data_IF_639567461116
#
_entry.id   IF_639567461116
#
_cell.length_a   1.000
_cell.length_b   1.000
_cell.length_c   1.000
_cell.angle_alpha   90.00
_cell.angle_beta   90.00
_cell.angle_gamma   90.00
#
_symmetry.space_group_name_H-M   'P 1'
#
loop_
_entity.id
_entity.type
_entity.pdbx_description
1 polymer ?
#
# COMPACT_ATOMS: atom_id res chain seq x y z
N UNK A 1 -34.56 -4.02 -35.78
CA UNK A 1 -34.54 -2.38 -36.93
C UNK A 1 -33.60 -1.91 -36.74
N UNK A 2 -32.74 -1.82 -38.11
CA UNK A 2 -31.65 -1.10 -38.02
C UNK A 2 -31.91 0.35 -38.44
N UNK A 3 -30.66 1.02 -37.30
CA UNK A 3 -30.84 2.66 -37.62
C UNK A 3 -30.05 2.59 -39.13
N UNK A 4 -30.65 3.72 -39.82
CA UNK A 4 -29.75 4.29 -40.90
C UNK A 4 -28.39 5.17 -40.51
N UNK A 5 -27.36 4.90 -41.69
CA UNK A 5 -25.91 5.38 -40.99
C UNK A 5 -26.08 6.57 -41.01
N UNK A 6 -26.61 7.64 -40.67
CA UNK A 6 -26.60 8.60 -40.56
C UNK A 6 -26.73 8.80 -39.02
N UNK A 7 -28.17 9.02 -38.76
CA UNK A 7 -28.32 8.55 -37.33
C UNK A 7 -27.47 8.10 -36.68
N UNK A 8 -27.09 6.88 -36.98
CA UNK A 8 -26.30 6.25 -36.42
C UNK A 8 -24.55 7.50 -35.89
N UNK A 9 -24.15 7.97 -36.59
CA UNK A 9 -23.25 8.50 -36.80
C UNK A 9 -23.50 10.33 -35.81
N UNK A 10 -24.32 10.60 -35.90
CA UNK A 10 -24.73 11.36 -35.17
C UNK A 10 -24.97 11.28 -33.44
N UNK A 11 -25.83 9.91 -33.41
CA UNK A 11 -25.53 9.43 -32.08
C UNK A 11 -24.28 9.13 -31.19
N UNK A 12 -23.32 8.72 -32.33
CA UNK A 12 -21.87 8.51 -31.79
C UNK A 12 -21.22 9.81 -31.46
N UNK A 13 -21.34 10.68 -32.09
CA UNK A 13 -20.69 12.23 -32.06
C UNK A 13 -21.35 12.86 -30.64
N UNK A 14 -22.85 12.67 -30.65
CA UNK A 14 -23.07 12.89 -29.32
C UNK A 14 -22.99 12.61 -28.24
N UNK A 15 -22.88 11.04 -28.35
CA UNK A 15 -22.16 10.46 -26.89
C UNK A 15 -20.76 10.61 -26.49
N UNK A 16 -20.05 11.12 -27.76
CA UNK A 16 -18.49 11.15 -27.55
C UNK A 16 -18.39 12.73 -27.31
N UNK A 17 -19.32 13.70 -27.48
CA UNK A 17 -19.21 14.95 -26.82
C UNK A 17 -19.67 14.91 -25.51
N UNK A 18 -20.63 14.50 -24.58
CA UNK A 18 -21.10 13.84 -23.69
C UNK A 18 -20.00 13.21 -22.91
N UNK A 19 -19.40 12.40 -22.95
CA UNK A 19 -17.76 11.67 -22.75
C UNK A 19 -16.91 13.22 -22.20
N UNK A 20 -16.76 13.67 -23.21
CA UNK A 20 -15.41 14.72 -23.03
C UNK A 20 -16.11 15.80 -22.24
N UNK A 21 -17.48 16.39 -22.07
CA UNK A 21 -18.02 17.05 -20.85
C UNK A 21 -17.55 16.45 -19.49
N UNK A 22 -18.28 15.59 -19.55
CA UNK A 22 -18.42 14.58 -18.09
C UNK A 22 -15.89 14.60 -18.04
N UNK A 23 -15.35 14.39 -18.47
CA UNK A 23 -13.97 14.38 -18.38
C UNK A 23 -13.49 15.72 -18.34
N UNK A 24 -14.23 16.70 -18.82
CA UNK A 24 -14.00 18.12 -18.42
C UNK A 24 -14.33 18.92 -17.38
N UNK A 25 -15.37 18.22 -16.57
CA UNK A 25 -15.78 18.64 -15.34
C UNK A 25 -14.89 17.49 -14.20
N UNK A 26 -14.82 16.51 -14.94
CA UNK A 26 -13.52 15.58 -14.00
C UNK A 26 -12.19 16.37 -13.51
N UNK A 27 -11.95 16.71 -14.65
CA UNK A 27 -10.40 17.42 -14.78
C UNK A 27 -10.52 18.79 -14.37
N UNK A 28 -11.38 19.78 -14.24
CA UNK A 28 -11.57 21.13 -13.38
C UNK A 28 -11.69 20.68 -12.50
N UNK A 29 -12.64 19.75 -11.68
CA UNK A 29 -12.68 19.46 -10.08
C UNK A 29 -11.31 19.29 -9.77
N UNK A 30 -10.59 18.20 -10.16
CA UNK A 30 -8.97 17.96 -9.74
C UNK A 30 -8.17 18.84 -10.21
N UNK A 31 -8.70 19.66 -10.70
CA UNK A 31 -7.49 20.58 -10.77
C UNK A 31 -7.86 22.09 -9.46
N UNK A 32 -9.19 22.10 -9.16
CA UNK A 32 -9.34 22.91 -8.42
C UNK A 32 -8.87 22.26 -7.17
N UNK A 33 -9.38 20.98 -6.94
CA UNK A 33 -8.58 20.03 -5.67
C UNK A 33 -7.07 20.72 -5.22
N UNK A 34 -6.08 20.52 -6.74
CA UNK A 34 -4.80 20.66 -6.34
C UNK A 34 -4.17 21.89 -6.00
N UNK A 35 -4.94 22.96 -6.78
CA UNK A 35 -5.01 24.45 -6.96
C UNK A 35 -5.47 24.88 -5.37
N UNK A 36 -6.03 24.08 -4.49
CA UNK A 36 -6.59 24.28 -3.00
C UNK A 36 -7.84 25.50 -2.90
N UNK A 37 -8.67 25.28 -4.48
CA UNK A 37 -9.56 26.31 -4.93
C UNK A 37 -11.03 25.44 -4.25
N UNK A 38 -11.53 25.80 -3.15
CA UNK A 38 -12.87 25.36 -2.76
C UNK A 38 -14.24 25.53 -3.58
N UNK A 39 -13.98 27.01 -4.07
CA UNK A 39 -15.31 27.65 -4.73
C UNK A 39 -15.64 26.77 -5.96
N UNK A 40 -14.38 26.65 -7.06
CA UNK A 40 -15.06 26.36 -8.22
C UNK A 40 -14.83 24.32 -7.50
N UNK A 41 -14.07 24.02 -6.65
CA UNK A 41 -14.06 22.73 -6.42
C UNK A 41 -15.74 22.40 -6.14
N UNK A 42 -15.97 22.89 -5.22
CA UNK A 42 -17.82 22.85 -4.90
C UNK A 42 -18.80 22.89 -5.99
N UNK A 43 -18.70 23.91 -6.68
CA UNK A 43 -19.32 23.60 -7.94
C UNK A 43 -19.28 22.99 -8.54
N UNK A 44 -18.09 21.41 -8.88
CA UNK A 44 -18.69 20.94 -9.39
C UNK A 44 -19.57 19.43 -8.90
N UNK A 45 -19.70 19.91 -7.39
CA UNK A 45 -20.55 18.78 -6.95
C UNK A 45 -21.97 19.28 -6.50
N UNK A 46 -22.94 17.81 -7.20
CA UNK A 46 -24.33 17.99 -6.38
C UNK A 46 -24.22 18.98 -4.67
N UNK A 47 -25.16 19.17 -4.64
CA UNK A 47 -25.06 20.36 -3.39
C UNK A 47 -26.57 19.71 -2.39
N UNK A 48 -26.28 18.40 -2.38
CA UNK A 48 -27.40 17.47 -1.64
C UNK A 48 -27.20 16.71 -0.14
N UNK A 49 -28.16 16.17 0.30
CA UNK A 49 -28.36 15.28 1.43
C UNK A 49 -27.64 13.73 0.38
N UNK A 50 -27.73 13.61 -0.22
CA UNK A 50 -27.64 12.26 -1.23
C UNK A 50 -26.33 12.22 -1.56
N UNK A 51 -25.85 13.30 -1.59
CA UNK A 51 -24.26 13.03 -2.04
C UNK A 51 -23.27 12.21 -1.20
N UNK A 52 -22.43 11.57 -2.00
CA UNK A 52 -21.60 10.64 -1.15
C UNK A 52 -20.14 10.99 -1.13
N UNK A 53 -19.37 10.53 -0.58
CA UNK A 53 -18.14 10.67 -0.53
C UNK A 53 -17.17 9.02 0.14
N UNK A 54 -16.81 8.13 -0.54
CA UNK A 54 -15.96 7.10 0.04
C UNK A 54 -14.67 6.94 -0.10
N UNK A 55 -14.22 6.55 0.65
CA UNK A 55 -12.42 6.78 0.71
C UNK A 55 -11.82 5.33 1.24
N UNK A 56 -11.21 4.94 0.78
CA UNK A 56 -9.74 3.80 1.76
C UNK A 56 -8.29 3.99 1.25
N UNK A 57 -8.01 4.63 2.41
CA UNK A 57 -6.42 5.09 2.36
C UNK A 57 -5.66 3.79 2.95
N UNK A 58 -4.83 3.64 2.44
CA UNK A 58 -3.99 2.33 2.72
C UNK A 58 -3.22 2.31 4.52
N UNK A 59 -3.45 3.46 4.85
CA UNK A 59 -2.63 4.19 6.13
C UNK A 59 -3.63 4.46 7.32
N UNK A 60 -4.93 5.12 6.42
CA UNK A 60 -6.31 5.88 7.11
C UNK A 60 -7.32 5.16 7.31
N UNK A 61 -7.86 3.68 6.37
CA UNK A 61 -8.69 2.73 6.65
C UNK A 61 -9.58 3.51 5.71
N UNK A 62 -11.19 2.96 5.87
CA UNK A 62 -12.20 3.42 5.04
C UNK A 62 -12.57 4.96 6.20
N UNK A 63 -13.27 5.75 5.25
CA UNK A 63 -14.13 6.55 5.46
C UNK A 63 -15.19 6.70 4.72
N UNK A 64 -16.32 7.43 4.86
CA UNK A 64 -17.84 7.35 4.92
C UNK A 64 -18.27 8.73 4.99
N UNK A 65 -18.22 9.76 4.27
CA UNK A 65 -18.88 10.98 4.16
C UNK A 65 -20.22 11.23 3.65
N UNK A 66 -21.11 11.21 4.36
CA UNK A 66 -22.77 11.28 3.80
C UNK A 66 -23.12 12.95 3.73
N UNK A 67 -23.74 13.16 2.66
CA UNK A 67 -24.35 14.34 2.50
C UNK A 67 -23.19 15.45 2.32
N UNK A 68 -23.76 16.48 1.07
CA UNK A 68 -22.75 17.64 1.03
C UNK A 68 -22.13 18.60 1.84
N UNK A 69 -23.05 18.80 3.04
CA UNK A 69 -22.39 19.74 4.24
C UNK A 69 -21.31 19.03 4.99
N UNK A 70 -21.23 17.77 5.01
CA UNK A 70 -20.40 17.14 5.61
C UNK A 70 -18.99 17.16 4.88
N UNK A 71 -19.49 16.88 3.83
CA UNK A 71 -17.85 16.65 2.82
C UNK A 71 -17.44 18.02 2.35
N UNK A 72 -18.39 19.09 2.38
CA UNK A 72 -18.12 21.17 1.97
C UNK A 72 -16.83 21.05 3.10
N UNK A 73 -17.21 21.12 4.79
CA UNK A 73 -16.90 21.19 5.67
C UNK A 73 -15.45 20.83 5.76
N UNK A 74 -15.65 19.49 5.28
CA UNK A 74 -13.97 18.83 5.42
C UNK A 74 -13.21 19.11 4.28
N UNK A 75 -13.89 18.90 3.22
CA UNK A 75 -12.94 19.82 1.85
C UNK A 75 -12.46 21.23 2.40
N UNK A 76 -13.03 22.05 2.90
CA UNK A 76 -12.65 23.39 3.26
C UNK A 76 -11.70 23.03 4.49
N UNK A 77 -11.65 22.50 5.67
CA UNK A 77 -10.62 21.83 6.52
C UNK A 77 -9.20 21.49 5.76
N UNK A 78 -9.01 20.52 5.00
CA UNK A 78 -8.14 20.21 4.07
C UNK A 78 -7.59 21.50 3.14
N UNK A 79 -8.36 22.03 2.94
CA UNK A 79 -7.75 23.20 1.62
C UNK A 79 -6.85 24.20 2.60
N UNK A 80 -7.39 24.89 3.61
CA UNK A 80 -6.93 25.39 4.88
C UNK A 80 -5.97 24.91 5.42
N UNK A 81 -5.84 23.97 6.20
CA UNK A 81 -4.54 22.90 6.73
C UNK A 81 -3.52 23.03 6.18
N UNK A 82 -3.84 22.55 4.26
CA UNK A 82 -3.01 21.66 3.76
C UNK A 82 -2.27 22.88 2.41
N UNK A 83 -1.77 24.35 2.82
CA UNK A 83 -2.32 25.34 1.16
C UNK A 83 -1.06 24.68 0.27
N UNK A 84 -0.92 23.92 -0.04
CA UNK A 84 0.65 23.69 -1.07
C UNK A 84 -0.70 23.12 -2.22
N UNK A 85 -0.28 24.14 -3.51
CA UNK A 85 -0.49 24.10 -4.54
C UNK A 85 0.58 23.20 -5.89
N UNK A 86 -0.52 22.66 -6.72
CA UNK A 86 0.24 21.69 -7.46
C UNK A 86 -0.08 21.66 -9.10
N UNK A 87 0.42 20.90 -9.84
CA UNK A 87 0.67 21.43 -11.62
C UNK A 87 -0.50 20.32 -11.80
N UNK A 88 -1.76 20.24 -12.50
CA UNK A 88 -2.26 18.82 -12.69
C UNK A 88 -1.63 18.22 -13.77
N UNK A 89 -0.50 18.99 -15.30
CA UNK A 89 0.06 18.36 -16.22
C UNK A 89 0.95 17.92 -15.57
N UNK A 90 1.94 18.50 -14.16
CA UNK A 90 3.32 17.84 -13.67
C UNK A 90 2.70 16.41 -12.66
N UNK A 91 1.66 16.35 -12.48
CA UNK A 91 1.58 15.45 -10.96
C UNK A 91 0.63 14.56 -11.57
N UNK A 92 -0.41 14.80 -12.17
CA UNK A 92 -1.65 14.15 -12.47
C UNK A 92 -1.79 13.58 -13.71
N UNK A 93 -1.87 11.88 -14.04
CA UNK A 93 -1.89 11.16 -15.03
C UNK A 93 -3.34 10.19 -14.58
N UNK A 94 -4.04 10.01 -15.52
CA UNK A 94 -5.30 9.02 -15.68
C UNK A 94 -4.71 7.84 -16.36
N UNK A 95 -5.25 6.53 -16.52
CA UNK A 95 -5.01 5.29 -16.76
C UNK A 95 -6.75 4.63 -16.54
N UNK A 96 -6.87 4.04 -17.70
CA UNK A 96 -7.71 3.03 -17.90
C UNK A 96 -9.03 3.78 -17.53
N UNK A 97 -9.42 4.78 -18.08
CA UNK A 97 -10.48 5.62 -17.83
C UNK A 97 -12.08 4.81 -19.02
N UNK A 98 -13.03 4.86 -18.25
CA UNK A 98 -13.94 4.29 -18.53
C UNK A 98 -15.27 4.95 -18.26
N UNK A 99 -16.07 5.31 -19.18
CA UNK A 99 -17.31 6.44 -19.03
C UNK A 99 -18.40 5.77 -19.48
N UNK A 100 -18.96 5.70 -18.62
CA UNK A 100 -21.16 5.16 -19.05
C UNK A 100 -21.69 6.09 -19.01
N UNK A 101 -22.41 6.71 -20.10
CA UNK A 101 -23.29 8.17 -19.69
C UNK A 101 -24.91 6.79 -20.25
N UNK A 102 -25.59 7.45 -19.24
CA UNK A 102 -27.03 7.00 -19.42
C UNK A 102 -28.19 8.21 -19.00
N UNK A 103 -28.76 8.90 -20.34
CA UNK A 103 -29.62 9.95 -19.84
C UNK A 103 -29.32 11.05 -18.85
N UNK A 104 -29.45 11.64 -18.01
CA UNK A 104 -29.40 12.43 -17.15
C UNK A 104 -28.07 11.71 -15.71
N UNK A 105 -27.79 10.71 -15.87
CA UNK A 105 -26.61 9.93 -15.24
C UNK A 105 -25.69 9.78 -15.73
N UNK A 106 -24.43 9.67 -15.33
CA UNK A 106 -22.96 9.22 -16.07
C UNK A 106 -22.22 8.34 -14.33
N UNK A 107 -21.55 7.35 -15.06
CA UNK A 107 -20.69 6.27 -14.16
C UNK A 107 -19.17 6.56 -14.62
N UNK A 108 -18.23 7.12 -14.31
CA UNK A 108 -16.47 6.97 -14.43
C UNK A 108 -15.89 5.99 -13.89
N UNK A 109 -15.09 5.43 -14.43
CA UNK A 109 -13.84 4.86 -13.56
C UNK A 109 -12.37 5.05 -14.14
N UNK A 110 -11.75 5.18 -13.39
CA UNK A 110 -9.94 5.42 -14.20
C UNK A 110 -8.98 5.24 -12.68
N UNK A 111 -8.05 4.73 -13.51
CA UNK A 111 -6.61 4.64 -12.34
C UNK A 111 -5.47 6.53 -12.61
N UNK A 112 -6.03 7.04 -11.10
CA UNK A 112 -5.42 8.15 -11.18
C UNK A 112 -3.91 7.93 -10.70
N UNK A 113 -3.02 8.84 -11.01
CA UNK A 113 -1.45 8.57 -10.68
C UNK A 113 -0.92 9.94 -10.18
N UNK A 114 0.05 9.87 -9.02
CA UNK A 114 0.52 10.93 -9.14
C UNK A 114 0.29 12.43 -7.70
N UNK A 115 -0.95 12.44 -7.50
CA UNK A 115 -1.52 13.20 -6.90
C UNK A 115 -0.42 13.91 -5.37
N UNK A 116 0.11 12.96 -4.59
CA UNK A 116 0.27 12.74 -3.13
C UNK A 116 2.35 12.68 -3.77
N UNK A 117 2.67 13.38 -4.39
CA UNK A 117 4.24 13.24 -4.62
C UNK A 117 4.72 12.41 -4.99
N UNK A 118 4.61 11.26 -5.82
CA UNK A 118 4.96 9.73 -6.58
C UNK A 118 4.13 9.25 -7.54
N UNK A 119 4.61 7.96 -7.15
CA UNK A 119 3.82 6.82 -8.15
C UNK A 119 2.55 6.58 -7.68
N UNK A 120 1.84 7.34 -6.75
CA UNK A 120 0.74 7.08 -6.22
C UNK A 120 -0.53 6.39 -6.89
N UNK A 121 -1.05 5.11 -6.40
CA UNK A 121 -2.05 4.72 -7.45
C UNK A 121 -3.85 5.39 -6.57
N UNK A 122 -4.30 5.47 -7.33
CA UNK A 122 -5.95 6.14 -6.55
C UNK A 122 -6.79 5.35 -7.86
N UNK A 123 -7.71 4.22 -7.22
CA UNK A 123 -8.71 3.78 -8.32
C UNK A 123 -10.07 5.00 -7.74
N UNK A 124 -10.36 5.46 -8.74
CA UNK A 124 -11.78 6.41 -8.62
C UNK A 124 -12.91 5.60 -9.37
N UNK A 125 -13.86 5.66 -8.75
CA UNK A 125 -15.19 6.08 -9.75
C UNK A 125 -16.12 6.60 -9.01
N UNK A 126 -16.66 7.83 -10.06
CA UNK A 126 -17.47 8.92 -9.74
C UNK A 126 -18.65 8.50 -10.06
N UNK A 127 -19.94 8.96 -10.02
CA UNK A 127 -21.24 9.00 -10.35
C UNK A 127 -21.35 10.18 -10.77
N UNK A 128 -21.93 11.37 -12.08
CA UNK A 128 -22.31 12.20 -12.04
C UNK A 128 -23.73 12.46 -12.53
N UNK A 129 -24.77 13.64 -12.13
CA UNK A 129 -25.96 13.67 -12.52
C UNK A 129 -25.58 15.02 -13.26
N UNK A 130 -26.85 15.04 -14.27
CA UNK A 130 -27.10 16.06 -15.03
C UNK A 130 -27.89 17.30 -14.57
N UNK A 131 -27.96 18.33 -14.10
CA UNK A 131 -28.31 19.22 -13.01
C UNK A 131 -28.60 20.56 -14.01
N UNK A 132 -29.42 20.97 -14.51
CA UNK A 132 -29.93 22.31 -15.38
C UNK A 132 -28.67 22.38 -16.20
N UNK A 133 -28.82 20.83 -17.12
CA UNK A 133 -27.97 21.16 -18.20
C UNK A 133 -25.80 20.79 -18.31
N UNK A 134 -26.11 20.75 -16.81
CA UNK A 134 -24.71 20.33 -16.22
C UNK A 134 -24.54 19.06 -15.68
N UNK A 135 -23.22 18.83 -16.08
CA UNK A 135 -22.43 17.48 -15.35
C UNK A 135 -22.20 17.86 -14.04
N UNK A 136 -22.66 17.23 -13.00
CA UNK A 136 -21.91 17.35 -11.07
C UNK A 136 -22.06 16.04 -10.40
N UNK A 137 -20.68 15.97 -10.00
CA UNK A 137 -20.31 14.59 -8.98
C UNK A 137 -21.42 14.83 -7.41
N UNK A 138 -22.43 13.10 -7.86
CA UNK A 138 -23.07 12.98 -6.63
C UNK A 138 -22.61 12.11 -5.53
N UNK A 139 -21.48 11.47 -6.24
CA UNK A 139 -20.68 10.33 -5.59
C UNK A 139 -19.46 9.94 -5.99
N UNK A 140 -18.53 10.13 -5.15
CA UNK A 140 -16.98 9.49 -4.98
C UNK A 140 -16.75 8.37 -4.45
N UNK A 141 -16.27 7.72 -5.01
CA UNK A 141 -15.17 6.28 -4.59
C UNK A 141 -13.99 6.38 -4.57
N UNK A 142 -12.99 6.37 -3.46
CA UNK A 142 -11.80 6.65 -3.91
C UNK A 142 -11.02 5.21 -3.41
N UNK A 143 -10.26 4.52 -4.07
CA UNK A 143 -9.16 3.41 -3.32
C UNK A 143 -7.72 3.29 -3.37
N UNK A 144 -7.06 4.05 -2.31
CA UNK A 144 -5.52 3.97 -2.60
C UNK A 144 -4.82 2.11 -2.91
N UNK A 145 -3.88 2.21 -3.59
CA UNK A 145 -2.96 1.10 -3.74
C UNK A 145 -1.75 1.98 -3.14
N UNK A 146 -1.11 1.22 -2.23
CA UNK A 146 0.64 1.67 -1.53
C UNK A 146 1.76 0.74 -2.65
N UNK A 147 1.26 -0.20 -3.48
CA UNK A 147 1.87 -1.44 -3.95
C UNK A 147 3.37 -0.62 -4.72
N UNK A 148 2.85 0.49 -5.62
CA UNK A 148 3.55 1.18 -6.89
C UNK A 148 4.61 1.82 -5.96
N UNK A 149 4.70 2.57 -4.68
CA UNK A 149 5.34 3.38 -4.03
C UNK A 149 6.30 2.79 -3.11
N UNK A 150 6.06 1.40 -3.10
CA UNK A 150 7.02 0.62 -2.01
C UNK A 150 8.25 1.10 -2.62
N UNK A 151 9.17 1.63 -1.64
CA UNK A 151 10.58 1.85 -1.52
C UNK A 151 11.34 0.44 -1.18
N UNK A 152 11.02 -0.66 -1.29
CA UNK A 152 11.30 -1.72 -1.27
C UNK A 152 11.00 -2.90 -2.44
N UNK A 153 11.60 -3.80 -2.54
CA UNK A 153 11.53 -4.96 -3.68
C UNK A 153 10.16 -5.63 -3.14
N UNK A 154 8.99 -5.61 -4.28
CA UNK A 154 8.03 -6.66 -3.88
C UNK A 154 8.10 -7.45 -5.46
N UNK A 155 7.55 -8.90 -5.21
CA UNK A 155 7.20 -9.28 -6.33
C UNK A 155 5.35 -10.08 -5.66
N UNK A 156 4.57 -9.72 -6.80
CA UNK A 156 3.80 -10.73 -7.22
C UNK A 156 3.09 -11.97 -7.39
N UNK A 157 2.86 -12.87 -6.42
CA UNK A 157 2.85 -14.47 -6.87
C UNK A 157 1.63 -14.69 -7.20
N UNK A 158 1.41 -16.49 -8.12
CA UNK A 158 0.07 -16.69 -7.50
C UNK A 158 0.40 -17.86 -6.64
N UNK A 159 -0.17 -19.01 -6.55
CA UNK A 159 -0.48 -20.05 -5.44
C UNK A 159 0.59 -20.72 -5.68
N UNK A 160 1.25 -21.17 -6.82
CA UNK A 160 2.15 -21.71 -7.26
C UNK A 160 3.54 -21.23 -7.42
N UNK A 161 3.88 -20.30 -6.88
CA UNK A 161 4.81 -19.14 -6.89
C UNK A 161 5.28 -18.69 -8.03
N UNK A 162 4.09 -18.66 -9.20
CA UNK A 162 4.79 -18.11 -10.34
C UNK A 162 4.37 -16.60 -10.49
N UNK A 163 5.68 -15.99 -10.83
CA UNK A 163 5.95 -14.52 -10.68
C UNK A 163 5.04 -13.91 -11.66
N UNK A 164 3.72 -13.13 -11.40
CA UNK A 164 2.97 -12.53 -12.29
C UNK A 164 3.44 -10.80 -12.60
N UNK A 165 4.30 -10.18 -11.18
CA UNK A 165 4.38 -8.84 -11.58
C UNK A 165 5.57 -8.60 -10.38
N UNK A 166 6.67 -7.63 -10.73
CA UNK A 166 7.69 -7.02 -9.94
C UNK A 166 7.71 -5.83 -10.19
N UNK A 167 8.10 -5.26 -8.65
CA UNK A 167 8.22 -3.72 -9.23
C UNK A 167 10.13 -3.84 -9.32
N UNK A 168 10.17 -2.72 -9.84
CA UNK A 168 11.84 -2.44 -10.36
C UNK A 168 12.96 -2.57 -9.50
N UNK A 169 12.77 -2.32 -7.82
CA UNK A 169 13.53 -2.56 -6.74
C UNK A 169 13.53 -4.08 -6.75
N UNK A 170 12.80 -4.65 -6.83
CA UNK A 170 12.80 -6.57 -6.50
C UNK A 170 13.23 -6.98 -8.19
N UNK A 171 13.34 -6.53 -9.60
CA UNK A 171 14.15 -6.75 -10.68
C UNK A 171 15.88 -6.80 -10.92
N UNK A 172 15.61 -5.43 -9.91
CA UNK A 172 17.50 -5.16 -9.58
C UNK A 172 17.99 -6.29 -8.74
N UNK A 173 17.31 -6.13 -7.48
CA UNK A 173 17.64 -6.90 -6.32
C UNK A 173 17.83 -7.86 -6.17
N UNK A 174 16.62 -8.94 -6.63
CA UNK A 174 16.69 -10.67 -6.71
C UNK A 174 18.03 -10.93 -7.29
N UNK A 175 18.23 -10.66 -8.09
CA UNK A 175 19.61 -11.14 -9.13
C UNK A 175 20.64 -11.96 -8.51
N UNK A 176 21.25 -10.78 -7.32
CA UNK A 176 22.16 -11.22 -6.85
C UNK A 176 21.77 -11.78 -4.83
N UNK A 177 19.81 -11.59 -4.27
CA UNK A 177 19.45 -12.02 -3.28
C UNK A 177 20.32 -13.25 -2.76
N UNK A 178 21.18 -13.61 -1.81
CA UNK A 178 21.24 -14.84 -1.27
C UNK A 178 20.61 -16.01 -0.73
N UNK A 179 19.14 -15.32 -0.42
CA UNK A 179 17.90 -16.31 0.46
C UNK A 179 17.04 -16.54 -0.49
N UNK A 180 16.52 -15.58 -1.60
CA UNK A 180 15.73 -16.18 -2.76
C UNK A 180 16.47 -15.90 -4.49
N UNK A 181 15.48 -16.74 -5.24
CA UNK A 181 15.84 -16.75 -6.47
C UNK A 181 14.63 -16.83 -7.37
N UNK A 182 14.54 -16.88 -8.74
CA UNK A 182 14.07 -16.73 -9.76
C UNK A 182 14.77 -18.25 -10.82
N UNK A 183 13.45 -19.03 -10.60
CA UNK A 183 13.63 -20.32 -11.33
C UNK A 183 12.48 -20.82 -12.42
N UNK A 184 12.41 -20.72 -13.15
CA UNK A 184 11.90 -21.01 -14.08
C UNK A 184 10.46 -20.18 -13.99
N UNK A 185 10.31 -19.06 -14.00
CA UNK A 185 9.27 -18.02 -13.65
C UNK A 185 9.13 -18.37 -12.53
N UNK A 186 9.22 -19.17 -11.32
CA UNK A 186 8.69 -18.97 -9.90
C UNK A 186 9.99 -18.43 -8.80
N UNK A 187 8.76 -17.73 -8.02
CA UNK A 187 9.81 -17.75 -6.68
C UNK A 187 10.30 -18.66 -6.03
N UNK A 188 11.74 -18.98 -5.58
CA UNK A 188 11.92 -19.79 -4.64
C UNK A 188 13.03 -19.13 -3.61
N UNK A 189 12.76 -20.05 -2.11
CA UNK A 189 14.29 -19.75 -1.66
C UNK A 189 15.29 -20.56 -2.02
N UNK A 190 16.33 -20.07 -1.97
CA UNK A 190 17.84 -20.84 -2.57
C UNK A 190 17.82 -22.16 -1.59
N UNK A 191 17.94 -22.09 -0.66
CA UNK A 191 18.31 -23.28 0.67
C UNK A 191 16.89 -24.19 0.73
N UNK A 192 17.09 -25.26 0.18
CA UNK A 192 15.92 -26.16 0.32
C UNK A 192 14.95 -26.16 1.62
N UNK A 193 15.31 -26.01 2.81
CA UNK A 193 15.44 -25.95 4.24
C UNK A 193 14.25 -24.57 4.30
N UNK A 194 14.37 -23.70 3.62
CA UNK A 194 13.38 -22.56 3.60
C UNK A 194 12.18 -22.73 3.07
N UNK A 195 12.34 -23.34 1.70
CA UNK A 195 10.77 -23.81 0.69
C UNK A 195 9.61 -24.34 1.14
N UNK A 196 9.78 -24.62 2.35
CA UNK A 196 8.39 -25.27 2.84
C UNK A 196 7.72 -24.24 3.34
N UNK A 197 8.32 -23.11 4.13
CA UNK A 197 8.08 -22.31 4.90
C UNK A 197 7.49 -21.07 4.00
N UNK A 198 8.39 -20.78 2.95
CA UNK A 198 7.71 -19.84 1.73
C UNK A 198 6.61 -19.87 1.64
N UNK A 199 6.57 -21.57 1.03
CA UNK A 199 5.52 -21.97 0.41
C UNK A 199 4.16 -22.11 1.07
N UNK A 200 4.38 -22.21 2.40
CA UNK A 200 3.26 -22.27 3.51
C UNK A 200 2.97 -21.18 3.61
N UNK A 201 3.49 -20.08 3.69
CA UNK A 201 3.06 -18.35 4.07
C UNK A 201 2.12 -17.62 2.78
N UNK A 202 2.73 -17.87 1.55
CA UNK A 202 2.06 -17.84 0.55
C UNK A 202 0.67 -18.89 0.50
N UNK A 203 0.81 -20.27 0.62
CA UNK A 203 -0.42 -20.63 0.81
C UNK A 203 -1.73 -20.41 2.15
N UNK A 204 -1.34 -19.70 2.85
CA UNK A 204 -1.69 -19.12 4.12
C UNK A 204 -2.12 -17.93 3.21
N UNK A 205 -1.70 -16.76 2.91
CA UNK A 205 -2.09 -15.87 1.81
C UNK A 205 -3.24 -15.55 0.99
N UNK A 206 -3.16 -17.04 0.23
CA UNK A 206 -4.23 -17.40 -0.63
C UNK A 206 -5.46 -18.07 0.21
N UNK A 207 -5.27 -18.93 1.43
CA UNK A 207 -6.47 -19.33 1.97
C UNK A 207 -7.41 -17.80 2.37
N UNK A 208 -6.71 -17.08 2.61
CA UNK A 208 -7.62 -15.58 3.37
C UNK A 208 -7.89 -15.04 2.32
N UNK A 209 -7.17 -15.41 1.31
CA UNK A 209 -7.89 -14.18 0.03
C UNK A 209 -9.14 -15.22 -0.81
N UNK A 210 -9.03 -16.61 -0.37
CA UNK A 210 -10.54 -17.26 -0.81
C UNK A 210 -11.32 -16.95 0.23
N UNK A 211 -11.17 -16.71 1.22
CA UNK A 211 -11.82 -16.71 2.47
C UNK A 211 -12.66 -15.66 2.45
N UNK A 212 -14.50 -15.75 2.98
CA UNK A 212 -15.30 -15.02 3.09
C UNK A 212 -15.02 -13.79 4.23
N UNK A 213 -14.24 -14.65 5.11
CA UNK A 213 -13.94 -13.92 6.85
C UNK A 213 -13.63 -12.59 6.80
N UNK A 214 -14.22 -11.93 7.49
CA UNK A 214 -13.31 -10.45 8.22
C UNK A 214 -12.44 -10.59 8.81
N UNK A 215 -11.11 -9.98 8.36
CA UNK A 215 -9.66 -10.42 9.74
C UNK A 215 -10.51 -9.12 10.25
N UNK A 216 -11.19 -9.84 11.46
CA UNK A 216 -11.60 -8.60 12.38
C UNK A 216 -9.89 -7.53 12.95
N UNK A 217 -10.04 -6.59 12.64
CA UNK A 217 -9.75 -5.37 12.96
C UNK A 217 -7.71 -5.80 13.39
N UNK A 218 -7.16 -6.52 12.50
CA UNK A 218 -5.79 -6.48 12.27
C UNK A 218 -5.02 -5.70 11.00
N UNK A 219 -3.99 -4.99 10.94
CA UNK A 219 -3.28 -4.35 10.17
C UNK A 219 -2.62 -5.44 8.93
N UNK A 220 -2.87 -5.33 7.38
CA UNK A 220 -2.44 -6.31 6.94
C UNK A 220 -1.30 -7.43 7.57
N UNK A 221 -1.86 -8.27 7.33
CA UNK A 221 -1.46 -9.79 7.71
C UNK A 221 0.11 -10.07 7.13
N UNK A 222 0.79 -9.89 7.50
CA UNK A 222 2.06 -10.18 7.13
C UNK A 222 2.89 -10.90 7.89
N UNK A 223 3.03 -12.39 6.95
CA UNK A 223 3.58 -14.07 7.22
C UNK A 223 5.48 -13.49 7.46
N UNK A 224 6.28 -13.15 8.53
CA UNK A 224 7.53 -12.92 8.37
C UNK A 224 7.77 -14.58 7.82
N UNK A 225 9.00 -14.99 7.17
CA UNK A 225 9.27 -15.39 6.47
C UNK A 225 11.15 -15.72 6.32
N UNK A 226 12.03 -16.40 7.12
CA UNK A 226 13.20 -16.87 7.08
C UNK A 226 14.33 -17.66 6.23
N UNK A 227 14.86 -16.59 5.33
CA UNK A 227 15.88 -17.24 4.23
C UNK A 227 17.17 -17.77 4.55
N UNK A 228 17.08 -17.82 5.69
CA UNK A 228 18.89 -17.89 6.71
C UNK A 228 19.51 -17.13 6.90
N UNK A 229 20.88 -17.28 7.08
CA UNK A 229 21.54 -16.57 6.51
C UNK A 229 22.59 -15.73 5.32
N UNK A 230 23.18 -14.85 5.65
CA UNK A 230 24.12 -14.94 4.22
C UNK A 230 25.36 -14.52 4.58
N UNK A 231 26.65 -14.77 3.74
CA UNK A 231 27.31 -14.72 3.29
C UNK A 231 28.18 -14.36 5.23
N UNK A 232 27.75 -13.17 5.04
CA UNK A 232 28.36 -12.20 6.51
C UNK A 232 27.73 -12.54 8.05
N UNK A 233 26.62 -13.87 8.02
CA UNK A 233 25.57 -14.01 9.02
C UNK A 233 25.00 -13.57 9.57
N UNK A 234 24.42 -12.50 8.58
CA UNK A 234 23.61 -11.82 8.54
C UNK A 234 22.03 -12.31 8.13
N UNK A 235 21.09 -12.50 9.28
CA UNK A 235 19.84 -13.27 8.97
C UNK A 235 19.06 -12.43 7.56
N UNK A 236 18.80 -13.14 6.52
CA UNK A 236 17.63 -13.08 5.80
C UNK A 236 16.52 -13.24 5.88
N UNK A 237 15.15 -12.62 5.27
CA UNK A 237 14.45 -12.76 5.77
C UNK A 237 13.30 -11.91 4.31
N UNK A 238 12.22 -12.46 4.26
CA UNK A 238 10.94 -12.11 3.87
C UNK A 238 9.67 -12.12 4.08
N UNK A 239 8.77 -11.11 3.87
CA UNK A 239 7.30 -10.92 4.09
C UNK A 239 6.42 -11.32 3.07
N UNK A 240 5.58 -12.33 3.18
CA UNK A 240 4.48 -12.46 2.22
C UNK A 240 3.05 -12.04 2.91
N UNK A 241 2.40 -10.65 2.08
CA UNK A 241 1.27 -10.21 3.14
C UNK A 241 0.42 -10.15 1.74
N UNK A 242 -1.04 -9.79 2.38
CA UNK A 242 -1.99 -9.56 1.71
C UNK A 242 -2.19 -7.75 0.94
N UNK A 243 -2.18 -7.28 -0.06
CA UNK A 243 -3.07 -6.10 -0.48
C UNK A 243 -3.03 -5.63 -1.68
N UNK A 244 -4.26 -5.24 -2.09
CA UNK A 244 -4.74 -4.87 -3.25
C UNK A 244 -5.77 -6.22 -3.89
N UNK A 245 -5.96 -7.46 -2.97
CA UNK A 245 -6.18 -8.56 -3.34
C UNK A 245 -5.34 -9.86 -4.09
N UNK A 246 -3.83 -9.16 -3.68
CA UNK A 246 -2.77 -9.98 -4.27
C UNK A 246 -2.07 -10.49 -3.38
N UNK A 247 -1.33 -11.83 -3.24
CA UNK A 247 -0.57 -12.35 -3.13
C UNK A 247 1.11 -11.66 -2.95
N UNK A 248 1.29 -11.04 -2.14
CA UNK A 248 3.09 -9.92 -2.57
C UNK A 248 4.13 -10.28 -1.38
N UNK A 249 5.14 -10.89 -2.24
CA UNK A 249 6.41 -10.56 -1.55
C UNK A 249 7.51 -9.70 -1.33
N UNK A 250 7.68 -9.37 -0.03
CA UNK A 250 8.94 -8.52 -0.03
C UNK A 250 9.84 -8.51 0.81
N UNK A 251 11.09 -7.88 0.35
CA UNK A 251 12.42 -8.57 0.99
C UNK A 251 13.28 -7.27 1.03
N UNK A 252 14.11 -6.82 1.80
CA UNK A 252 15.21 -5.85 1.79
C UNK A 252 14.15 -4.75 2.20
N UNK A 253 13.04 -4.76 3.22
CA UNK A 253 12.45 -3.53 3.87
C UNK A 253 13.03 -3.16 4.92
N UNK A 254 14.24 -2.39 4.86
CA UNK A 254 14.66 -1.61 6.60
C UNK A 254 13.50 -0.98 7.14
N UNK A 255 12.91 0.02 6.06
CA UNK A 255 11.62 0.55 7.26
C UNK A 255 11.05 -0.59 7.99
N UNK A 256 10.15 -1.55 7.56
CA UNK A 256 9.45 -2.62 7.72
C UNK A 256 10.43 -3.40 9.41
N UNK A 257 11.04 -3.60 9.10
CA UNK A 257 12.14 -4.02 10.00
C UNK A 257 12.61 -3.06 11.00
N UNK A 258 12.83 -1.29 10.56
CA UNK A 258 12.99 -1.29 12.17
C UNK A 258 11.35 -0.52 12.69
N UNK A 259 10.32 -0.23 12.24
CA UNK A 259 9.28 0.02 12.44
C UNK A 259 8.64 -1.29 13.74
N UNK A 260 9.44 -2.71 13.45
CA UNK A 260 8.55 -4.26 13.79
C UNK A 260 9.74 -3.93 14.93
N UNK A 261 10.79 -3.78 15.06
CA UNK A 261 11.98 -3.20 16.45
C UNK A 261 11.46 -2.42 17.20
N UNK A 262 11.20 -1.57 16.93
CA UNK A 262 9.93 -0.40 17.63
C UNK A 262 8.81 -1.06 18.25
N UNK A 263 8.36 -1.44 17.61
CA UNK A 263 7.05 -2.30 18.49
C UNK A 263 7.30 -3.48 19.11
N UNK A 264 8.39 -4.07 18.77
CA UNK A 264 8.73 -5.21 19.76
C UNK A 264 9.14 -4.38 21.19
N UNK A 265 10.30 -3.15 21.23
CA UNK A 265 10.54 -2.35 22.21
C UNK A 265 9.38 -2.72 23.53
N UNK A 266 7.77 -1.73 22.65
CA UNK A 266 6.88 -1.69 24.03
C UNK A 266 6.12 -2.97 24.15
N UNK A 267 5.94 -3.98 23.36
CA UNK A 267 5.57 -5.57 23.55
C UNK A 267 6.00 -6.12 24.65
N UNK A 268 7.08 -6.24 24.14
CA UNK A 268 8.41 -6.90 25.43
C UNK A 268 9.05 -5.90 26.47
N UNK A 269 8.85 -4.97 26.59
CA UNK A 269 9.75 -3.63 27.40
C UNK A 269 10.99 -3.60 27.46
N UNK A 270 11.81 -4.10 26.16
CA UNK A 270 12.97 -3.65 25.64
C UNK A 270 13.49 -2.36 26.42
N UNK A 271 14.78 -1.87 26.92
CA UNK A 271 15.25 -0.54 27.28
C UNK A 271 15.64 -0.65 26.14
N UNK A 272 16.00 0.94 25.90
CA UNK A 272 16.52 1.82 24.98
C UNK A 272 18.39 0.82 24.96
N UNK A 273 19.01 0.86 25.66
CA UNK A 273 20.40 -0.30 25.30
C UNK A 273 19.98 -1.32 24.26
N UNK A 274 18.99 -2.11 25.25
CA UNK A 274 18.06 -3.67 24.62
C UNK A 274 18.17 -3.37 23.20
N UNK A 275 17.49 -2.45 22.58
CA UNK A 275 17.19 -1.65 21.30
C UNK A 275 18.45 -1.43 20.72
N UNK A 276 19.04 -0.94 21.14
CA UNK A 276 20.11 -0.94 20.37
C UNK A 276 21.03 -2.02 20.20
N UNK A 277 21.20 -2.86 21.03
CA UNK A 277 21.58 -4.45 21.00
C UNK A 277 20.70 -4.88 19.78
N UNK A 278 19.46 -4.81 19.65
CA UNK A 278 18.76 -6.19 18.89
C UNK A 278 18.77 -5.52 17.79
N UNK A 279 18.81 -3.89 17.34
CA UNK A 279 18.95 -3.14 16.06
C UNK A 279 20.10 -4.23 15.36
N UNK A 280 21.47 -3.92 16.36
CA UNK A 280 22.78 -4.61 15.66
C UNK A 280 22.44 -6.10 15.66
N UNK A 281 22.10 -6.79 16.45
CA UNK A 281 21.91 -8.13 15.66
C UNK A 281 20.66 -8.49 14.73
N UNK A 282 20.29 -7.80 14.58
CA UNK A 282 19.12 -7.83 13.12
C UNK A 282 19.96 -7.39 12.08
N UNK A 283 20.97 -6.39 12.33
CA UNK A 283 21.62 -5.94 11.05
C UNK A 283 22.95 -6.71 10.71
N UNK A 284 22.63 -8.00 11.46
CA UNK A 284 23.44 -9.06 11.68
C UNK A 284 25.04 -9.13 11.96
N UNK A 285 25.16 -7.72 13.06
CA UNK A 285 26.67 -8.04 13.54
C UNK A 285 26.68 -8.58 14.78
N UNK A 286 27.88 -9.32 14.60
CA UNK A 286 28.64 -10.56 15.75
C UNK A 286 28.07 -9.54 17.15
N UNK A 287 28.62 -9.94 18.15
CA UNK A 287 28.51 -9.78 19.50
C UNK A 287 29.90 -8.87 19.77
N UNK A 288 31.17 -8.81 18.99
CA UNK A 288 32.09 -8.08 19.11
C UNK A 288 32.28 -6.71 18.32
N UNK A 289 32.01 -7.02 17.12
CA UNK A 289 31.36 -5.77 15.64
C UNK A 289 30.38 -5.01 16.87
N UNK A 290 29.16 -5.33 17.30
CA UNK A 290 28.31 -4.53 18.27
C UNK A 290 29.04 -4.21 19.44
N UNK A 291 30.04 -4.38 20.12
CA UNK A 291 30.33 -4.13 21.44
C UNK A 291 31.90 -3.38 21.46
N UNK A 292 32.42 -3.27 20.38
CA UNK A 292 33.13 -1.99 19.49
C UNK A 292 32.40 -0.71 19.25
N UNK A 293 30.98 -0.96 18.47
CA UNK A 293 30.29 -0.01 17.71
C UNK A 293 29.18 0.94 19.32
N UNK A 294 29.03 -0.21 19.91
CA UNK A 294 28.29 0.48 21.64
C UNK A 294 29.49 0.88 22.34
N UNK A 295 30.86 1.23 22.21
CA UNK A 295 31.80 1.06 22.99
C UNK A 295 31.81 0.45 24.15
N UNK A 296 31.32 -0.75 24.31
CA UNK A 296 30.84 -1.25 25.52
C UNK A 296 31.88 -2.34 25.60
N UNK A 297 31.48 -3.79 26.91
CA UNK A 297 32.82 -4.59 26.67
C UNK A 297 31.71 -5.79 25.77
N UNK A 298 32.41 -6.96 25.72
CA UNK A 298 31.56 -8.04 24.75
C UNK A 298 31.15 -8.66 26.54
N UNK A 299 31.29 -8.70 27.37
CA UNK A 299 30.45 -9.74 28.52
C UNK A 299 29.40 -8.50 29.05
N UNK A 300 29.10 -7.37 28.43
CA UNK A 300 27.76 -6.18 28.66
C UNK A 300 27.19 -6.65 28.34
N UNK A 301 27.58 -6.81 26.68
CA UNK A 301 26.41 -7.20 25.59
C UNK A 301 25.77 -8.45 25.28
N UNK A 302 27.14 -9.57 26.11
CA UNK A 302 26.33 -10.67 26.73
C UNK A 302 24.99 -11.38 27.59
N UNK A 303 25.49 -10.17 28.48
CA UNK A 303 24.59 -9.90 29.62
C UNK A 303 23.67 -9.35 29.11
N UNK A 304 23.46 -8.05 28.54
CA UNK A 304 22.43 -7.69 27.73
C UNK A 304 21.51 -8.75 26.74
N UNK A 305 21.83 -9.63 26.50
CA UNK A 305 21.54 -9.90 25.22
C UNK A 305 20.68 -11.30 26.08
N UNK A 306 21.07 -11.72 27.20
CA UNK A 306 20.56 -12.99 28.00
C UNK A 306 19.06 -12.24 28.41
N UNK A 307 19.54 -11.19 28.74
CA UNK A 307 18.11 -10.39 29.53
C UNK A 307 17.00 -10.16 28.02
N UNK A 308 17.50 -9.97 27.21
CA UNK A 308 16.92 -9.95 25.87
C UNK A 308 15.94 -10.99 25.65
N UNK A 309 16.73 -11.85 25.83
CA UNK A 309 15.90 -13.96 25.68
C UNK A 309 15.39 -13.57 27.30
N UNK A 310 15.67 -13.69 27.79
CA UNK A 310 14.27 -13.63 29.35
C UNK A 310 13.18 -13.20 28.95
N UNK A 311 13.12 -11.42 27.99
CA UNK A 311 12.12 -11.01 28.08
C UNK A 311 11.29 -11.14 26.79
N UNK A 312 11.92 -12.01 25.76
CA UNK A 312 11.71 -12.48 24.66
C UNK A 312 10.78 -13.63 24.96
N UNK A 313 11.52 -14.73 25.40
CA UNK A 313 11.34 -16.21 25.67
C UNK A 313 11.84 -16.73 24.58
N UNK A 314 13.16 -16.54 23.92
CA UNK A 314 13.34 -17.06 23.14
C UNK A 314 14.85 -17.13 23.53
N UNK A 315 15.43 -18.73 22.97
CA UNK A 315 16.76 -18.72 23.12
C UNK A 315 17.96 -18.62 22.24
N UNK A 316 17.96 -18.34 21.44
CA UNK A 316 18.62 -18.04 20.06
C UNK A 316 18.53 -16.84 19.64
N UNK A 317 19.86 -16.43 18.89
CA UNK A 317 20.01 -14.68 18.09
C UNK A 317 18.78 -14.93 16.85
N UNK A 318 18.72 -16.09 16.13
CA UNK A 318 17.63 -16.18 14.95
C UNK A 318 16.27 -16.34 15.64
N UNK A 319 16.14 -17.09 16.67
CA UNK A 319 15.23 -16.86 17.09
C UNK A 319 14.24 -15.43 17.57
N UNK A 320 15.21 -14.48 18.51
CA UNK A 320 15.16 -13.65 18.63
C UNK A 320 14.86 -12.76 17.14
N UNK A 321 15.70 -12.66 16.13
CA UNK A 321 15.38 -11.91 15.26
C UNK A 321 14.23 -12.12 14.51
N UNK A 322 13.59 -13.24 14.29
CA UNK A 322 12.15 -13.74 14.49
C UNK A 322 10.87 -13.30 14.99
N UNK A 323 11.45 -13.23 16.40
CA UNK A 323 10.19 -12.63 17.35
C UNK A 323 10.21 -11.14 17.08
N UNK A 324 10.89 -10.21 17.19
CA UNK A 324 11.37 -9.03 16.69
C UNK A 324 10.50 -8.81 15.50
N UNK A 325 10.60 -9.21 14.31
CA UNK A 325 10.33 -8.98 12.85
C UNK A 325 8.86 -9.62 12.62
N UNK A 326 8.31 -10.61 13.58
CA UNK A 326 6.50 -11.11 13.99
C UNK A 326 5.96 -9.94 14.29
N UNK A 327 6.46 -9.65 15.41
CA UNK A 327 5.42 -8.27 16.18
C UNK A 327 4.66 -7.72 15.48
N UNK A 328 3.65 -7.10 15.22
CA UNK A 328 2.54 -6.20 14.90
C UNK A 328 2.02 -5.77 16.17
N UNK A 329 2.08 -4.50 16.08
CA UNK A 329 1.26 -3.42 17.15
C UNK A 329 -0.53 -4.07 16.93
N UNK A 330 -0.81 -4.10 18.03
CA UNK A 330 -2.65 -3.64 18.16
C UNK A 330 -2.24 -2.08 17.71
N UNK A 331 -3.76 -1.66 16.49
CA UNK A 331 -3.56 -0.48 15.85
C UNK A 331 -4.39 0.25 17.51
N UNK A 332 -3.54 1.57 17.89
CA UNK A 332 -4.06 2.26 18.68
C UNK A 332 -5.30 3.18 18.20
#
# INVERSE_FOLDING_TARGET
>A
MQMPGILRRSWMDEREAEKDAILAVLRSETEAWLQRDFETLANHWVQSPQTRRMEYYASLGVRVDEGWDVIAARLKTIVERFPQRRAFSEHVRWDKINVIVAESMAWVTYDQIGIDGGDDLKRELKILHRIDGVWKISCVVMMESTIKQANFPMIEVDADMRILWTNRLAQERIQGHQGLAIAAGRLRAKRSEHASVLREAVRLAFRELQGQTRLTLSPKQAWPVILGEDAAGVPMHCWVHLEDGKALVSFDDAQTIARRIDQAQEIYGLSPAQIRLARLIVDGHDLAAAAERLRVSTNTLRTQLQRIFDKTGVRSQAALVRSLLSVEAPNN
#
